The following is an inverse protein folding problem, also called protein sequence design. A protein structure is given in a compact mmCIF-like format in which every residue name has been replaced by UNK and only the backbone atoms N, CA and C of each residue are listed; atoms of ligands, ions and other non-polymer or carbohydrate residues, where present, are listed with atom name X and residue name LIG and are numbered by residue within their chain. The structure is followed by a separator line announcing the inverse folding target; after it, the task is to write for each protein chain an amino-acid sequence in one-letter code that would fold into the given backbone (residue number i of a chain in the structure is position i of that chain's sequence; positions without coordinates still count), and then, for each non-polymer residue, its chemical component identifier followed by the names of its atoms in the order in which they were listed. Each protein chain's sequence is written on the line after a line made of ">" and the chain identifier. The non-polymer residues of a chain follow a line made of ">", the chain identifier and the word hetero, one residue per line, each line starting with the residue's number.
data_IF_783521694983
#
_entry.id   IF_783521694983
#
_cell.length_a   1.000
_cell.length_b   1.000
_cell.length_c   1.000
_cell.angle_alpha   90.00
_cell.angle_beta   90.00
_cell.angle_gamma   90.00
#
_symmetry.space_group_name_H-M   'P 1'
#
loop_
_entity.id
_entity.type
_entity.pdbx_description
1 polymer ?
#
# COMPACT_ATOMS: atom_id res chain seq x y z
N UNK A 1 -17.99 32.11 -17.01
CA UNK A 1 -18.29 32.35 -15.18
C UNK A 1 -18.24 30.75 -14.12
N UNK A 2 -18.48 29.89 -15.08
CA UNK A 2 -17.95 28.76 -13.92
C UNK A 2 -17.02 28.90 -13.58
N UNK A 3 -15.52 28.65 -14.33
CA UNK A 3 -14.51 29.15 -13.71
C UNK A 3 -14.13 29.64 -12.20
N UNK A 4 -14.63 30.94 -12.52
CA UNK A 4 -14.37 31.97 -11.22
C UNK A 4 -14.84 31.46 -9.89
N UNK A 5 -16.37 30.44 -9.91
CA UNK A 5 -17.20 30.03 -8.98
C UNK A 5 -15.99 28.87 -8.30
N UNK A 6 -15.36 27.68 -9.51
CA UNK A 6 -14.41 26.85 -9.06
C UNK A 6 -13.29 27.49 -8.48
N UNK A 7 -12.74 28.56 -8.12
CA UNK A 7 -11.43 29.13 -8.31
C UNK A 7 -12.17 29.41 -6.14
N UNK A 8 -13.17 30.51 -6.66
CA UNK A 8 -13.59 30.69 -5.11
C UNK A 8 -13.80 29.32 -3.97
N UNK A 9 -14.35 28.45 -4.33
CA UNK A 9 -14.68 27.09 -3.49
C UNK A 9 -13.21 26.79 -3.19
N UNK A 10 -12.30 26.64 -3.98
CA UNK A 10 -10.51 25.66 -4.16
C UNK A 10 -10.34 26.61 -2.81
N UNK A 11 -10.11 28.26 -2.99
CA UNK A 11 -9.62 28.90 -1.79
C UNK A 11 -10.31 29.32 -0.74
N UNK A 12 -11.97 28.73 -0.95
CA UNK A 12 -12.04 28.39 0.52
C UNK A 12 -11.72 27.42 1.30
N UNK A 13 -11.41 25.83 0.67
CA UNK A 13 -11.58 24.59 0.90
C UNK A 13 -9.91 24.89 1.30
N UNK A 14 -8.85 25.45 0.28
CA UNK A 14 -7.40 25.92 0.78
C UNK A 14 -7.03 26.48 2.08
N UNK A 15 -8.44 27.66 2.55
CA UNK A 15 -7.71 28.22 3.93
C UNK A 15 -8.43 27.65 5.01
N UNK A 16 -8.79 26.55 4.85
CA UNK A 16 -9.14 25.33 6.03
C UNK A 16 -7.45 24.70 6.32
N UNK A 17 -6.55 25.19 7.21
CA UNK A 17 -5.13 24.49 7.17
C UNK A 17 -5.36 22.80 7.68
N UNK A 18 -5.76 22.43 8.25
CA UNK A 18 -6.11 20.81 8.66
C UNK A 18 -6.84 20.17 7.26
N UNK A 19 -7.91 20.69 6.88
CA UNK A 19 -8.29 20.02 5.81
C UNK A 19 -7.09 20.23 4.55
N UNK A 20 -6.34 21.85 4.49
CA UNK A 20 -5.54 21.49 2.86
C UNK A 20 -4.37 20.29 3.56
N UNK A 21 -3.68 20.23 5.29
CA UNK A 21 -2.98 19.33 5.52
C UNK A 21 -3.39 17.91 4.88
N UNK A 22 -4.48 17.51 4.95
CA UNK A 22 -5.40 15.91 4.92
C UNK A 22 -5.01 15.66 3.78
N UNK A 23 -5.87 16.87 2.89
CA UNK A 23 -6.18 16.95 0.97
C UNK A 23 -4.70 16.82 0.51
N UNK A 24 -3.40 17.21 0.82
CA UNK A 24 -2.10 16.61 0.61
C UNK A 24 -1.43 15.48 0.81
N UNK A 25 -1.82 15.28 2.35
CA UNK A 25 -1.46 13.51 2.56
C UNK A 25 -1.84 12.54 2.22
N UNK A 26 -3.32 12.81 1.34
CA UNK A 26 -3.98 11.84 0.40
C UNK A 26 -3.17 11.81 -0.80
N UNK A 27 -2.56 13.20 -1.56
CA UNK A 27 -2.17 12.99 -2.50
C UNK A 27 -0.95 12.55 -2.72
N UNK A 28 0.40 12.68 -1.45
CA UNK A 28 1.47 12.08 -1.06
C UNK A 28 0.89 11.04 -1.44
N UNK A 29 -0.16 9.96 -0.44
CA UNK A 29 0.05 8.97 -0.31
C UNK A 29 -0.04 8.21 -1.87
N UNK A 30 -1.15 8.62 -2.03
CA UNK A 30 -1.25 8.38 -3.91
C UNK A 30 -0.13 8.09 -4.61
N UNK A 31 1.02 9.41 -4.68
CA UNK A 31 1.84 9.30 -5.28
C UNK A 31 2.89 8.67 -4.76
N UNK A 32 3.11 8.25 -3.56
CA UNK A 32 3.89 7.30 -2.84
C UNK A 32 4.01 6.13 -3.66
N UNK A 33 2.79 5.55 -3.59
CA UNK A 33 1.70 4.19 -4.12
C UNK A 33 2.42 4.19 -5.75
N UNK A 34 2.08 5.68 -6.80
CA UNK A 34 2.65 5.79 -8.03
C UNK A 34 4.53 5.63 -7.81
N UNK A 35 5.20 5.80 -6.64
CA UNK A 35 6.57 6.01 -7.03
C UNK A 35 7.23 4.79 -7.00
N UNK A 36 6.44 3.92 -5.89
CA UNK A 36 6.84 2.46 -5.34
C UNK A 36 6.81 1.77 -6.58
N UNK A 37 5.52 1.45 -7.75
CA UNK A 37 5.35 0.64 -8.41
C UNK A 37 5.91 1.02 -9.46
N UNK A 38 6.24 2.16 -9.92
CA UNK A 38 7.33 2.80 -11.17
C UNK A 38 8.85 2.28 -11.08
N UNK A 39 9.20 1.56 -9.80
CA UNK A 39 10.64 1.60 -9.37
C UNK A 39 10.61 0.49 -9.39
N UNK A 40 11.25 -0.51 -9.90
CA UNK A 40 11.70 -1.89 -10.57
C UNK A 40 11.92 -2.48 -9.47
N UNK A 41 13.32 -1.53 -8.46
CA UNK A 41 13.46 -2.38 -7.26
C UNK A 41 12.10 -2.06 -5.90
N UNK A 42 12.18 -0.51 -5.86
CA UNK A 42 11.20 -0.56 -4.42
C UNK A 42 9.65 -1.49 -4.39
N UNK A 43 9.52 -1.70 -5.91
CA UNK A 43 7.96 -2.42 -6.09
C UNK A 43 8.53 -3.79 -6.31
N UNK A 44 9.66 -4.67 -5.96
CA UNK A 44 9.71 -5.99 -5.17
C UNK A 44 10.04 -5.99 -4.08
N UNK A 45 9.56 -4.79 -3.12
CA UNK A 45 9.93 -4.83 -1.83
C UNK A 45 8.61 -4.83 -1.24
N UNK A 46 7.65 -4.65 -2.02
CA UNK A 46 5.96 -4.05 -1.59
C UNK A 46 5.55 -5.11 -0.60
N UNK A 47 5.35 -5.86 0.38
CA UNK A 47 4.79 -6.28 0.81
C UNK A 47 3.57 -5.18 1.94
N UNK A 48 2.70 -5.70 1.90
CA UNK A 48 1.35 -4.46 2.52
C UNK A 48 0.78 -5.42 3.07
N UNK A 49 0.79 -5.19 4.84
CA UNK A 49 0.29 -6.06 5.83
C UNK A 49 -0.04 -4.92 6.72
N UNK A 50 -1.64 -5.57 6.64
CA UNK A 50 -2.34 -5.28 8.07
C UNK A 50 -3.70 -6.03 8.78
N UNK A 51 -3.62 -5.37 9.91
CA UNK A 51 -4.60 -5.94 11.31
C UNK A 51 -5.96 -5.70 10.84
N UNK A 52 -6.89 -6.56 10.29
CA UNK A 52 -8.48 -6.52 10.96
C UNK A 52 -8.85 -6.80 12.17
N UNK A 53 -10.30 -7.03 12.44
CA UNK A 53 -10.78 -7.31 13.90
C UNK A 53 -10.58 -8.72 14.08
N UNK A 54 -10.33 -9.52 13.05
CA UNK A 54 -10.21 -11.06 13.20
C UNK A 54 -8.91 -11.81 13.02
N UNK A 55 -8.00 -10.78 12.67
CA UNK A 55 -6.83 -11.41 12.07
C UNK A 55 -5.86 -10.84 11.57
N UNK A 56 -4.52 -11.00 10.74
CA UNK A 56 -3.36 -10.45 10.10
C UNK A 56 -4.03 -10.91 8.82
N UNK A 57 -3.90 -9.87 7.75
CA UNK A 57 -3.75 -9.79 6.84
C UNK A 57 -2.39 -9.33 5.37
N UNK A 58 -2.22 -10.21 4.27
CA UNK A 58 -1.32 -9.15 3.78
C UNK A 58 -1.30 -9.38 2.30
N UNK A 59 -0.66 -8.98 0.92
CA UNK A 59 -0.43 -9.30 0.22
C UNK A 59 1.55 -8.84 -0.06
N UNK A 60 2.03 -9.97 -1.56
CA UNK A 60 3.27 -9.71 -0.84
C UNK A 60 3.52 -9.71 -2.77
N UNK A 61 4.29 -9.48 -3.59
CA UNK A 61 5.10 -9.73 -4.75
C UNK A 61 6.32 -10.50 -4.30
N UNK A 62 6.50 -12.53 -5.93
CA UNK A 62 7.26 -12.64 -5.29
C UNK A 62 8.59 -12.36 -6.12
N UNK A 63 9.81 -12.82 -6.15
CA UNK A 63 10.76 -12.49 -6.97
C UNK A 63 10.57 -12.68 -8.30
N UNK A 64 9.56 -13.77 -8.18
CA UNK A 64 9.23 -14.10 -10.31
C UNK A 64 8.27 -13.05 -10.87
N UNK A 65 7.56 -11.75 -9.94
CA UNK A 65 6.67 -11.11 -10.38
C UNK A 65 5.45 -11.70 -9.71
N UNK A 66 4.91 -13.00 -9.09
CA UNK A 66 3.80 -13.71 -9.19
C UNK A 66 3.40 -12.78 -7.52
N UNK A 67 2.32 -12.06 -7.82
CA UNK A 67 1.53 -11.10 -6.91
C UNK A 67 0.75 -12.64 -5.78
N UNK A 68 0.75 -12.86 -4.43
CA UNK A 68 0.70 -13.54 -3.36
C UNK A 68 -0.31 -12.76 -3.15
N UNK A 69 -1.90 -13.28 -2.42
CA UNK A 69 -3.01 -12.16 -1.79
C UNK A 69 -2.84 -13.25 -0.65
N UNK A 70 -2.76 -12.53 0.70
CA UNK A 70 -3.53 -13.55 1.64
C UNK A 70 -4.78 -13.08 2.21
N UNK A 71 -5.48 -13.68 2.39
CA UNK A 71 -7.21 -13.41 2.92
C UNK A 71 -7.45 -13.98 3.75
N UNK A 72 -6.94 -15.54 4.52
CA UNK A 72 -7.25 -16.13 5.87
C UNK A 72 -6.88 -14.83 6.93
N UNK A 73 -6.81 -14.51 7.61
CA UNK A 73 -6.83 -13.94 8.78
C UNK A 73 -5.95 -14.65 9.60
N UNK A 74 -4.52 -14.51 9.99
CA UNK A 74 -3.38 -14.91 10.32
C UNK A 74 -3.84 -14.67 11.94
N UNK A 75 -3.62 -14.86 13.26
CA UNK A 75 -3.50 -14.74 14.12
C UNK A 75 -2.34 -13.75 15.00
N UNK A 76 -1.52 -14.04 14.26
CA UNK A 76 -0.09 -13.15 14.69
C UNK A 76 0.96 -12.30 13.12
N UNK A 77 0.98 -11.25 13.12
CA UNK A 77 1.90 -10.83 12.38
C UNK A 77 3.00 -11.71 11.66
N UNK A 78 3.90 -12.62 12.85
CA UNK A 78 4.73 -13.86 13.00
C UNK A 78 3.91 -14.65 11.46
N UNK A 79 2.71 -15.29 11.64
CA UNK A 79 2.53 -16.75 10.51
C UNK A 79 2.29 -15.41 9.40
N UNK A 80 2.12 -14.15 9.34
CA UNK A 80 1.52 -13.78 7.92
C UNK A 80 3.48 -13.77 7.04
N UNK A 81 4.54 -13.51 8.24
CA UNK A 81 5.87 -13.05 8.02
C UNK A 81 6.27 -14.68 7.54
N UNK A 82 5.45 -15.79 7.95
CA UNK A 82 6.40 -17.39 7.85
C UNK A 82 5.55 -17.87 6.33
N UNK A 83 4.27 -17.27 6.06
CA UNK A 83 3.82 -17.51 4.51
C UNK A 83 4.98 -16.65 3.48
N UNK A 84 5.21 -15.58 3.70
CA UNK A 84 5.51 -14.80 2.45
C UNK A 84 7.22 -15.70 2.38
N UNK A 85 8.40 -15.35 3.55
CA UNK A 85 9.36 -15.96 3.30
C UNK A 85 10.15 -17.57 3.99
N UNK A 86 9.11 -17.96 4.57
CA UNK A 86 9.72 -19.53 4.62
C UNK A 86 9.15 -20.30 3.61
N UNK A 87 8.10 -20.20 2.54
CA UNK A 87 7.59 -21.20 1.28
C UNK A 87 8.65 -20.73 -0.03
N UNK A 88 9.52 -20.04 0.23
CA UNK A 88 10.37 -20.02 -0.93
C UNK A 88 11.62 -20.77 -0.97
N UNK A 89 12.15 -20.78 0.50
CA UNK A 89 13.58 -22.28 0.66
C UNK A 89 13.21 -24.00 0.11
N UNK A 90 11.78 -23.55 0.47
CA UNK A 90 12.12 -25.63 -0.30
C UNK A 90 11.75 -25.77 -1.33
N UNK A 91 11.65 -24.55 -2.46
CA UNK A 91 11.52 -24.38 -3.62
C UNK A 91 12.70 -24.73 -4.78
N UNK A 92 13.42 -23.49 -3.70
CA UNK A 92 14.77 -23.53 -4.08
C UNK A 92 16.05 -24.47 -4.04
N UNK A 93 15.50 -25.39 -2.80
CA UNK A 93 16.36 -26.52 -2.21
C UNK A 93 16.27 -28.03 -3.21
N UNK A 94 15.04 -28.06 -3.95
CA UNK A 94 14.36 -28.91 -4.66
C UNK A 94 14.72 -28.87 -6.18
N UNK A 95 15.16 -28.09 -7.13
CA UNK A 95 15.64 -28.15 -7.96
C UNK A 95 17.48 -28.16 -8.50
#
# INVERSE_FOLDING_TARGET
>A
MKTTLMYKIVNLLFKWENLRKFIFAEVDYYNSISRTLADPEEMKTASVIWCESDGWRGWHIKDNGTYYFHDLPEKSLSDVFDIIYYKEEEKQHAM
#
